data_IF_207231474643
#
_entry.id   IF_207231474643
#
_cell.length_a   1.000
_cell.length_b   1.000
_cell.length_c   1.000
_cell.angle_alpha   90.00
_cell.angle_beta   90.00
_cell.angle_gamma   90.00
#
_symmetry.space_group_name_H-M   'P 1'
#
loop_
_entity.id
_entity.type
_entity.pdbx_description
1 polymer ?
#
# COMPACT_ATOMS: atom_id res chain seq x y z
N UNK A 1 -2.47 -11.45 12.33
CA UNK A 1 -2.61 -10.45 12.89
C UNK A 1 -1.99 -10.19 14.52
N UNK A 2 -1.94 -9.23 14.90
CA UNK A 2 -1.22 -9.00 16.33
C UNK A 2 -2.25 -7.67 16.80
N UNK A 3 -2.14 -7.80 18.42
CA UNK A 3 -3.16 -6.91 18.88
C UNK A 3 -1.99 -5.61 19.53
N UNK A 4 -2.45 -3.89 19.59
CA UNK A 4 -2.16 -3.75 20.55
C UNK A 4 -2.61 -3.31 21.75
N UNK A 5 -1.40 -3.08 22.82
CA UNK A 5 -2.12 -2.29 24.37
C UNK A 5 -2.13 -1.07 23.84
N UNK A 6 -3.24 -0.41 24.62
CA UNK A 6 -3.24 1.59 24.41
C UNK A 6 -1.68 1.69 24.87
N UNK A 7 -1.07 1.68 26.47
CA UNK A 7 0.57 1.85 26.23
C UNK A 7 1.30 1.86 25.07
N UNK A 8 1.13 1.12 24.27
CA UNK A 8 2.22 1.00 22.98
C UNK A 8 1.37 1.95 21.88
N UNK A 9 0.09 2.82 22.18
CA UNK A 9 -0.45 3.53 20.89
C UNK A 9 -0.22 5.16 21.78
N UNK A 10 0.25 5.57 23.18
CA UNK A 10 0.08 6.82 23.91
C UNK A 10 0.85 7.75 22.72
N UNK A 11 1.85 7.41 22.27
CA UNK A 11 2.51 8.14 21.47
C UNK A 11 2.58 8.74 19.91
N UNK A 12 1.61 8.00 19.70
CA UNK A 12 0.37 8.21 18.32
C UNK A 12 -0.46 9.23 18.43
N UNK A 13 -1.21 9.86 19.88
CA UNK A 13 -1.96 11.04 20.25
C UNK A 13 -1.27 12.08 20.15
N UNK A 14 0.24 12.03 20.06
CA UNK A 14 1.01 13.61 19.67
C UNK A 14 1.76 13.51 18.12
N UNK A 15 1.14 12.75 17.30
CA UNK A 15 1.32 12.73 15.97
C UNK A 15 2.80 12.19 15.63
N UNK A 16 4.17 12.08 16.61
CA UNK A 16 4.90 11.60 16.37
C UNK A 16 5.14 9.96 15.73
N UNK A 17 4.09 9.12 15.76
CA UNK A 17 4.54 7.94 15.12
C UNK A 17 3.67 7.83 14.00
N UNK A 18 4.22 7.55 12.54
CA UNK A 18 3.45 7.88 11.30
C UNK A 18 1.95 6.57 11.31
N UNK A 19 0.68 6.76 11.46
CA UNK A 19 -0.31 6.36 11.78
C UNK A 19 -0.37 5.36 10.04
N UNK A 20 -1.50 4.14 10.05
CA UNK A 20 -1.73 3.43 9.50
C UNK A 20 -2.78 4.48 8.12
N UNK A 21 -1.35 4.59 7.47
CA UNK A 21 -1.75 5.66 6.14
C UNK A 21 -2.82 5.09 4.85
N UNK A 22 -2.75 3.88 4.18
CA UNK A 22 -2.64 2.81 3.55
C UNK A 22 -3.20 1.84 3.84
N UNK A 23 -4.94 2.19 3.16
CA UNK A 23 -6.13 0.51 3.60
C UNK A 23 -5.85 0.32 2.23
N UNK A 24 -4.91 -0.36 1.86
CA UNK A 24 -5.21 -0.92 0.36
C UNK A 24 -6.24 -2.60 0.56
N UNK A 25 -6.28 -2.93 1.39
CA UNK A 25 -7.09 -3.80 2.09
C UNK A 25 -7.81 -3.73 2.96
N UNK A 26 -8.81 -3.39 3.07
CA UNK A 26 -10.11 -2.96 3.83
C UNK A 26 -10.29 -4.70 5.14
N UNK A 27 -9.22 -5.09 4.95
CA UNK A 27 -9.11 -6.57 5.70
C UNK A 27 -9.46 -5.80 7.52
N UNK A 28 -8.98 -5.50 7.78
CA UNK A 28 -9.10 -4.69 9.07
C UNK A 28 -10.28 -4.21 9.19
N UNK A 29 -11.03 -3.27 8.68
CA UNK A 29 -12.54 -2.89 8.80
C UNK A 29 -13.52 -3.61 7.81
N UNK A 30 -12.98 -4.70 7.32
CA UNK A 30 -14.05 -5.96 7.09
C UNK A 30 -14.42 -6.88 7.44
N UNK A 31 -12.95 -7.16 8.33
CA UNK A 31 -12.96 -7.87 9.54
C UNK A 31 -13.22 -7.54 10.62
N UNK A 32 -13.05 -6.44 11.11
CA UNK A 32 -13.05 -5.64 12.46
C UNK A 32 -13.92 -4.39 11.94
N UNK A 33 -15.13 -4.29 11.82
CA UNK A 33 -16.21 -3.50 11.51
C UNK A 33 -16.62 -2.76 12.64
N UNK A 34 -16.60 -3.38 14.00
CA UNK A 34 -17.01 -3.17 15.12
C UNK A 34 -15.99 -1.66 15.72
N UNK A 35 -14.43 -1.73 15.13
CA UNK A 35 -13.68 -1.08 15.78
C UNK A 35 -13.22 0.24 15.13
N UNK A 36 -14.35 0.94 13.91
CA UNK A 36 -14.25 1.93 13.12
C UNK A 36 -12.73 2.12 12.55
N UNK A 37 -13.03 3.26 11.71
CA UNK A 37 -11.85 3.88 11.07
C UNK A 37 -10.67 4.55 11.80
N UNK A 38 -10.84 5.16 12.76
CA UNK A 38 -10.14 5.92 13.77
C UNK A 38 -9.47 5.05 14.31
N UNK A 39 -9.74 3.77 14.99
CA UNK A 39 -9.66 3.04 15.93
C UNK A 39 -8.03 2.31 14.90
N UNK A 40 -8.59 1.59 13.56
CA UNK A 40 -7.64 1.09 12.70
C UNK A 40 -6.41 1.75 12.22
N UNK A 41 -7.09 3.14 12.26
CA UNK A 41 -5.25 4.10 12.08
C UNK A 41 -4.96 4.32 13.19
N UNK A 42 -4.87 4.08 14.20
CA UNK A 42 -3.91 4.37 15.55
C UNK A 42 -2.97 3.41 15.33
N UNK A 43 -2.62 1.88 15.22
CA UNK A 43 -1.62 1.00 14.95
C UNK A 43 -1.03 1.85 13.54
N UNK A 44 0.46 1.65 13.58
CA UNK A 44 1.32 1.69 12.38
C UNK A 44 0.63 0.95 11.33
N UNK A 45 0.93 1.28 10.11
CA UNK A 45 1.44 0.04 9.19
C UNK A 45 2.25 -1.00 9.57
N UNK A 46 3.51 -0.56 10.00
CA UNK A 46 4.38 -1.82 10.42
C UNK A 46 5.38 -1.53 11.37
N UNK A 47 6.07 -2.00 12.10
CA UNK A 47 6.82 -2.39 12.50
C UNK A 47 8.14 -2.48 12.65
N UNK A 48 9.23 -2.59 13.44
CA UNK A 48 10.46 -2.88 13.60
C UNK A 48 10.63 -3.80 14.51
N UNK A 49 11.19 -5.16 14.26
CA UNK A 49 11.78 -6.40 15.32
C UNK A 49 12.95 -6.25 15.16
N UNK A 50 13.39 -6.38 16.97
CA UNK A 50 14.96 -6.25 16.99
C UNK A 50 15.29 -7.38 18.27
N UNK A 51 16.12 -8.11 18.68
CA UNK A 51 16.69 -8.42 19.73
C UNK A 51 15.86 -9.70 20.11
N UNK A 52 15.33 -9.56 21.39
CA UNK A 52 14.54 -10.75 22.06
C UNK A 52 15.19 -12.34 22.07
N UNK A 53 14.71 -13.25 22.66
CA UNK A 53 15.48 -14.84 22.73
C UNK A 53 15.76 -15.17 21.31
N UNK A 54 15.09 -14.70 20.54
CA UNK A 54 15.93 -15.29 18.52
C UNK A 54 16.49 -14.26 18.25
N UNK A 55 17.23 -13.20 18.89
CA UNK A 55 18.11 -12.64 18.40
C UNK A 55 18.28 -11.99 16.97
N UNK A 56 16.89 -11.39 17.05
CA UNK A 56 15.95 -10.85 15.52
C UNK A 56 16.86 -9.96 15.25
N UNK A 57 17.52 -9.47 13.80
CA UNK A 57 17.92 -8.81 13.20
C UNK A 57 16.91 -7.55 13.01
N UNK A 58 17.12 -6.46 12.45
CA UNK A 58 16.35 -5.48 12.49
C UNK A 58 15.40 -5.91 10.90
N UNK A 59 14.03 -6.11 11.83
CA UNK A 59 13.26 -6.93 10.52
C UNK A 59 12.02 -6.01 10.51
N UNK A 60 11.60 -5.70 9.42
CA UNK A 60 10.08 -4.75 9.50
C UNK A 60 8.88 -5.51 9.34
N UNK A 61 8.13 -5.33 10.16
CA UNK A 61 6.69 -6.27 9.90
C UNK A 61 5.40 -5.61 9.57
N UNK A 62 4.80 -5.71 8.46
CA UNK A 62 3.65 -5.39 8.40
C UNK A 62 2.54 -5.88 9.30
N UNK A 63 1.65 -4.79 10.16
CA UNK A 63 0.79 -4.71 11.21
C UNK A 63 -0.81 -5.09 10.19
N UNK A 64 -1.08 -6.04 10.68
CA UNK A 64 -2.68 -6.72 10.46
C UNK A 64 -3.39 -6.44 12.28
N UNK A 65 -4.01 -5.69 12.32
CA UNK A 65 -4.88 -5.76 13.51
C UNK A 65 -5.70 -6.88 13.40
N UNK A 66 -5.34 -7.28 14.89
CA UNK A 66 -6.43 -8.69 15.62
C UNK A 66 -5.93 -8.30 16.84
N UNK A 67 -7.10 -7.74 17.72
CA UNK A 67 -7.57 -7.71 19.30
C UNK A 67 -7.38 -9.18 19.97
N UNK A 68 -7.81 -10.56 19.34
CA UNK A 68 -7.64 -11.76 20.06
C UNK A 68 -6.66 -12.23 19.49
N UNK A 69 -5.47 -11.46 18.71
CA UNK A 69 -3.92 -12.11 18.58
C UNK A 69 -3.63 -12.53 20.27
N UNK A 70 -2.83 -13.58 20.13
CA UNK A 70 -1.40 -14.47 21.47
C UNK A 70 -0.71 -13.40 21.03
N UNK A 71 -0.49 -12.57 19.65
CA UNK A 71 1.08 -11.64 19.66
C UNK A 71 0.17 -10.05 19.82
N UNK A 72 0.74 -9.21 21.45
CA UNK A 72 0.63 -8.29 21.68
C UNK A 72 1.40 -7.36 21.98
N UNK A 73 1.46 -6.01 20.81
CA UNK A 73 2.46 -5.46 21.33
C UNK A 73 2.02 -4.28 22.51
N UNK A 74 2.99 -3.64 23.52
CA UNK A 74 2.90 -2.95 24.28
C UNK A 74 4.09 -2.87 25.28
N UNK A 75 4.11 -1.41 26.20
CA UNK A 75 5.13 -0.73 26.39
C UNK A 75 5.07 -1.67 28.07
N UNK A 76 6.68 -1.70 28.64
CA UNK A 76 6.85 -2.22 29.61
C UNK A 76 6.64 -1.20 30.65
N UNK A 77 7.28 -1.43 31.90
CA UNK A 77 7.12 -0.39 33.15
C UNK A 77 8.25 0.60 32.94
N UNK A 78 9.22 0.75 31.78
CA UNK A 78 10.18 1.44 31.55
C UNK A 78 9.55 2.63 30.11
N UNK A 79 8.33 2.49 29.81
CA UNK A 79 8.05 2.48 28.67
C UNK A 79 8.71 2.36 27.21
N UNK A 80 9.02 1.07 27.75
CA UNK A 80 9.75 0.48 26.19
C UNK A 80 9.02 -0.69 25.53
N UNK A 81 8.96 -0.54 24.46
CA UNK A 81 8.04 -1.21 23.48
C UNK A 81 8.79 -2.36 23.38
N UNK A 82 7.80 -4.00 23.51
CA UNK A 82 7.90 -4.70 23.21
C UNK A 82 6.78 -5.63 22.64
N UNK A 83 7.19 -7.07 21.54
CA UNK A 83 5.96 -7.99 21.38
C UNK A 83 6.15 -8.60 22.20
N UNK A 84 4.70 -9.12 22.80
CA UNK A 84 4.62 -10.64 23.66
C UNK A 84 4.11 -11.58 22.91
N UNK A 85 4.44 -12.51 23.72
CA UNK A 85 3.41 -14.16 22.94
C UNK A 85 3.31 -14.63 24.44
N UNK A 86 1.91 -15.11 24.52
CA UNK A 86 1.29 -15.48 26.04
C UNK A 86 1.89 -15.04 27.02
N UNK A 87 2.45 -13.53 27.09
CA UNK A 87 2.49 -12.42 28.39
C UNK A 87 4.15 -12.63 27.80
N UNK A 88 4.84 -13.50 27.16
CA UNK A 88 6.66 -13.44 27.52
C UNK A 88 6.78 -12.89 26.35
N UNK A 89 7.83 -11.44 26.61
CA UNK A 89 8.91 -10.61 25.95
C UNK A 89 9.36 -11.55 24.69
N UNK A 90 9.30 -11.47 23.20
CA UNK A 90 10.00 -11.96 22.49
C UNK A 90 10.36 -10.95 21.17
N UNK A 91 10.81 -9.84 21.46
CA UNK A 91 11.14 -8.78 20.82
C UNK A 91 10.88 -7.73 21.03
N UNK A 92 11.97 -6.38 20.96
CA UNK A 92 11.57 -5.38 21.35
C UNK A 92 11.38 -4.61 19.71
N UNK A 93 10.19 -3.61 20.28
CA UNK A 93 9.66 -3.25 18.98
C UNK A 93 9.93 -1.64 18.67
N UNK A 94 10.44 -0.89 17.50
CA UNK A 94 10.11 0.37 17.00
C UNK A 94 9.26 0.80 15.90
N UNK A 95 8.24 1.55 16.14
CA UNK A 95 7.70 2.48 15.92
C UNK A 95 8.10 3.43 14.62
N UNK A 96 7.26 3.20 13.77
CA UNK A 96 7.90 4.46 12.18
C UNK A 96 8.07 5.83 12.63
N UNK A 97 8.87 6.56 12.64
CA UNK A 97 8.69 8.17 12.67
C UNK A 97 7.71 8.62 11.73
N UNK A 98 6.47 9.85 12.21
CA UNK A 98 6.06 10.68 11.00
C UNK A 98 6.70 11.46 10.00
N UNK A 99 6.69 11.23 8.97
CA UNK A 99 7.60 11.46 7.85
C UNK A 99 7.14 13.00 7.60
N UNK A 100 8.36 13.74 7.85
CA UNK A 100 7.96 15.56 7.57
C UNK A 100 6.92 15.59 6.61
N UNK A 101 7.37 15.69 5.14
CA UNK A 101 6.26 15.59 4.24
C UNK A 101 5.13 15.23 4.05
N UNK A 102 4.75 14.34 5.13
CA UNK A 102 3.61 14.25 5.70
C UNK A 102 2.74 15.31 6.75
N UNK A 103 3.45 16.48 6.75
CA UNK A 103 2.83 17.73 7.18
C UNK A 103 2.42 18.62 6.28
N UNK A 104 2.76 18.06 5.04
CA UNK A 104 2.71 19.13 3.66
C UNK A 104 1.17 18.49 3.11
N UNK A 105 0.90 20.02 2.66
CA UNK A 105 -0.71 19.51 1.49
C UNK A 105 0.03 19.84 -0.03
N UNK A 106 -0.89 19.39 -0.50
CA UNK A 106 -0.75 19.69 -2.20
C UNK A 106 -1.59 20.81 -2.37
N UNK A 107 -1.45 21.65 -3.46
CA UNK A 107 -2.30 23.16 -3.80
C UNK A 107 -3.72 22.60 -4.15
N UNK A 108 -4.16 21.36 -4.27
CA UNK A 108 -5.70 21.14 -4.35
C UNK A 108 -6.33 20.97 -2.44
N UNK A 109 -5.20 21.08 -1.87
CA UNK A 109 -5.61 21.25 -0.31
C UNK A 109 -5.09 19.43 0.50
N UNK A 110 -5.05 18.41 -0.50
CA UNK A 110 -4.95 16.99 -0.60
C UNK A 110 -3.90 16.84 0.40
N UNK A 111 -4.17 16.15 1.76
CA UNK A 111 -2.41 15.38 2.06
C UNK A 111 -1.88 14.69 1.31
N UNK A 112 -0.09 14.91 1.63
CA UNK A 112 0.75 14.00 0.75
C UNK A 112 0.34 12.33 1.43
N UNK A 113 -0.07 12.46 2.64
CA UNK A 113 -0.52 10.72 3.00
C UNK A 113 -1.50 10.56 2.23
N UNK A 114 -2.58 11.38 1.23
CA UNK A 114 -3.46 10.64 1.20
C UNK A 114 -3.27 10.66 -0.20
N UNK A 115 -2.19 11.02 -1.14
CA UNK A 115 -1.90 11.19 -2.44
C UNK A 115 -0.95 10.08 -2.64
N UNK A 116 0.25 10.06 -1.84
CA UNK A 116 1.23 9.38 -1.99
C UNK A 116 1.98 8.61 -0.48
N UNK A 117 0.96 7.70 0.03
CA UNK A 117 1.50 6.99 1.06
C UNK A 117 2.63 6.83 1.14
N UNK A 118 3.63 6.40 2.04
CA UNK A 118 4.97 5.20 2.02
C UNK A 118 4.78 4.22 2.89
N UNK A 119 5.38 3.30 2.51
CA UNK A 119 5.34 2.34 3.38
C UNK A 119 7.05 1.68 3.34
N UNK A 120 7.02 0.57 3.84
CA UNK A 120 8.60 -0.21 3.87
C UNK A 120 9.83 1.14 4.52
N UNK A 121 9.14 1.57 6.02
CA UNK A 121 10.22 2.05 6.69
C UNK A 121 10.37 3.67 6.17
N UNK A 122 9.36 4.18 4.91
CA UNK A 122 9.30 5.15 4.02
C UNK A 122 10.13 5.10 2.93
N UNK A 123 11.13 3.92 2.60
CA UNK A 123 11.56 3.66 1.55
C UNK A 123 10.69 3.39 0.17
N UNK A 124 9.30 2.64 -0.06
CA UNK A 124 8.78 2.90 -1.05
C UNK A 124 6.97 3.99 -1.04
N UNK A 125 7.43 5.20 -1.91
CA UNK A 125 6.40 5.78 -2.23
C UNK A 125 4.97 4.91 -2.94
N UNK A 126 4.15 4.46 -2.49
CA UNK A 126 2.70 4.02 -2.61
C UNK A 126 1.72 4.60 -3.52
N UNK A 127 1.88 4.62 -4.83
CA UNK A 127 0.83 5.00 -5.98
C UNK A 127 -0.67 4.21 -6.60
N UNK A 128 -1.24 4.56 -5.56
CA UNK A 128 -2.91 3.55 -6.47
C UNK A 128 -3.20 4.51 -7.36
N UNK A 129 -3.14 5.05 -8.28
CA UNK A 129 -3.49 5.26 -9.49
C UNK A 129 -4.41 5.29 -9.76
N UNK A 130 -5.04 4.10 -10.54
CA UNK A 130 -6.28 3.53 -10.32
C UNK A 130 -6.76 2.78 -9.60
N UNK A 131 -8.24 3.55 -8.73
CA UNK A 131 -9.01 2.85 -7.65
C UNK A 131 -10.17 2.23 -7.91
N UNK A 132 -10.03 1.86 -9.16
CA UNK A 132 -11.10 1.01 -9.65
C UNK A 132 -10.64 -0.04 -10.46
N UNK A 133 -11.53 -1.34 -10.75
CA UNK A 133 -11.10 -2.55 -10.99
C UNK A 133 -12.06 -2.79 -12.54
N UNK A 134 -11.66 -2.94 -13.72
CA UNK A 134 -12.24 -3.48 -14.49
C UNK A 134 -12.60 -5.07 -14.92
N UNK A 135 -12.01 -6.05 -13.99
CA UNK A 135 -12.53 -7.04 -13.30
C UNK A 135 -13.61 -6.69 -12.31
N UNK A 136 -14.85 -6.93 -12.80
CA UNK A 136 -15.89 -6.20 -11.91
C UNK A 136 -17.08 -6.98 -12.05
N UNK A 137 -17.40 -7.39 -10.33
CA UNK A 137 -19.01 -7.61 -10.24
C UNK A 137 -18.41 -9.21 -9.88
N UNK A 138 -19.49 -9.87 -9.19
CA UNK A 138 -19.07 -11.32 -8.54
C UNK A 138 -18.08 -12.18 -9.05
N UNK A 139 -18.44 -12.27 -10.84
CA UNK A 139 -17.63 -13.31 -11.12
C UNK A 139 -16.51 -12.77 -12.04
N UNK A 140 -15.80 -11.49 -11.51
CA UNK A 140 -14.58 -11.14 -12.42
C UNK A 140 -13.99 -11.15 -11.09
N UNK A 141 -13.76 -10.45 -10.02
CA UNK A 141 -13.65 -9.62 -8.69
C UNK A 141 -12.63 -10.57 -8.13
N UNK A 142 -11.46 -10.39 -7.96
CA UNK A 142 -10.39 -11.22 -7.23
C UNK A 142 -11.32 -11.51 -5.68
N UNK A 143 -11.47 -12.52 -5.25
CA UNK A 143 -12.49 -12.92 -4.13
C UNK A 143 -11.33 -12.08 -2.77
N UNK A 144 -10.26 -11.78 -2.93
CA UNK A 144 -9.23 -11.22 -1.63
C UNK A 144 -8.95 -9.59 -1.98
N UNK A 145 -9.68 -9.41 -2.73
CA UNK A 145 -9.43 -7.78 -3.23
C UNK A 145 -10.36 -7.06 -3.23
N UNK A 146 -10.34 -5.74 -2.40
CA UNK A 146 -11.80 -5.22 -2.28
C UNK A 146 -11.43 -3.53 -2.89
N UNK A 147 -10.68 -3.44 -3.72
CA UNK A 147 -10.67 -2.21 -4.52
C UNK A 147 -11.93 -1.87 -5.06
N UNK A 148 -13.34 -2.73 -5.50
CA UNK A 148 -13.86 -2.07 -6.05
C UNK A 148 -14.85 -2.05 -5.00
N UNK A 149 -14.91 -2.67 -3.82
CA UNK A 149 -15.55 -2.50 -2.50
C UNK A 149 -15.26 -1.39 -1.97
N UNK A 150 -14.29 -0.76 -1.66
CA UNK A 150 -13.87 0.48 -1.52
C UNK A 150 -14.95 1.54 -2.63
N UNK A 151 -14.68 1.44 -3.57
CA UNK A 151 -15.23 2.47 -4.61
C UNK A 151 -16.96 2.20 -3.98
N UNK A 152 -17.55 0.68 -4.10
CA UNK A 152 -18.70 1.03 -3.25
C UNK A 152 -19.38 1.54 -2.40
N UNK A 153 -18.58 1.01 -1.45
CA UNK A 153 -18.22 2.12 0.05
C UNK A 153 -19.04 3.53 -0.47
N UNK A 154 -17.63 4.25 -0.72
CA UNK A 154 -17.81 5.38 -0.72
C UNK A 154 -19.14 5.95 -1.87
N UNK A 155 -19.32 5.21 -2.53
CA UNK A 155 -20.55 5.89 -3.35
C UNK A 155 -21.76 5.45 -2.50
N UNK A 156 -21.91 4.05 -2.07
CA UNK A 156 -23.33 4.07 -0.93
C UNK A 156 -23.23 5.31 0.13
N UNK A 157 -22.01 5.69 0.80
CA UNK A 157 -22.05 6.85 1.57
C UNK A 157 -21.65 8.50 1.28
N UNK A 158 -22.22 8.12 -0.04
CA UNK A 158 -21.99 9.73 -0.92
C UNK A 158 -21.06 10.06 -0.90
N UNK A 159 -20.05 9.44 -0.59
CA UNK A 159 -18.54 10.52 -0.08
C UNK A 159 -18.04 10.44 -1.68
N UNK A 160 -17.35 11.59 -2.43
CA UNK A 160 -16.69 11.70 -3.65
C UNK A 160 -15.47 10.51 -3.71
N UNK A 161 -15.37 10.01 -4.79
CA UNK A 161 -14.36 8.56 -5.07
C UNK A 161 -13.26 9.34 -6.14
N UNK A 162 -12.26 9.69 -5.80
CA UNK A 162 -10.97 9.69 -7.35
C UNK A 162 -10.85 8.13 -8.00
N UNK A 163 -11.75 8.10 -8.80
CA UNK A 163 -11.10 6.53 -9.26
C UNK A 163 -9.51 6.75 -10.14
N UNK A 164 -9.54 7.79 -10.74
CA UNK A 164 -8.18 7.67 -11.49
C UNK A 164 -6.75 9.19 -10.82
N UNK A 165 -6.16 9.12 -10.50
CA UNK A 165 -5.14 10.79 -9.93
C UNK A 165 -4.83 10.73 -11.23
N UNK A 166 -4.68 12.42 -11.50
CA UNK A 166 -4.45 13.31 -12.01
C UNK A 166 -2.78 12.86 -11.85
N UNK A 167 -2.87 12.97 -12.98
CA UNK A 167 -0.45 12.99 -12.85
C UNK A 167 -0.09 13.87 -12.15
N UNK A 168 -0.06 15.21 -12.48
CA UNK A 168 -0.03 16.32 -11.83
C UNK A 168 0.25 16.17 -10.24
N UNK A 169 -1.05 15.81 -9.81
CA UNK A 169 -1.22 15.46 -8.29
C UNK A 169 -0.13 14.38 -8.18
N UNK A 170 0.20 13.47 -8.26
CA UNK A 170 1.34 12.42 -8.04
C UNK A 170 2.52 13.11 -8.02
N UNK A 171 2.85 13.99 -9.39
CA UNK A 171 4.08 14.84 -9.21
C UNK A 171 4.57 15.91 -8.06
N UNK A 172 3.12 16.72 -7.83
CA UNK A 172 3.39 17.59 -6.93
C UNK A 172 3.12 16.61 -5.84
N UNK A 173 3.29 15.14 -5.07
CA UNK A 173 2.85 14.77 -4.25
C UNK A 173 4.98 14.25 -4.19
N UNK A 174 5.12 14.00 -5.13
CA UNK A 174 6.77 13.41 -4.99
C UNK A 174 7.42 14.71 -5.54
N UNK A 175 7.14 15.59 -5.63
CA UNK A 175 8.40 17.15 -5.23
C UNK A 175 8.40 17.25 -3.76
N UNK A 176 6.91 16.84 -3.15
CA UNK A 176 7.21 17.69 -2.08
C UNK A 176 7.66 16.22 -0.79
N UNK A 177 7.66 15.15 -1.61
CA UNK A 177 8.64 13.95 -0.67
C UNK A 177 10.03 14.74 -1.11
N UNK A 178 10.48 14.47 -2.17
CA UNK A 178 12.20 14.99 -2.46
C UNK A 178 12.20 16.03 -1.72
N UNK A 179 11.69 17.23 -1.68
CA UNK A 179 11.77 18.33 -0.94
C UNK A 179 11.98 18.21 0.34
N UNK A 180 11.19 17.69 1.04
CA UNK A 180 11.05 16.93 2.68
C UNK A 180 11.96 15.43 3.39
N UNK A 181 12.16 14.84 2.53
CA UNK A 181 12.50 13.57 2.80
C UNK A 181 13.93 14.02 3.21
N UNK A 182 14.48 14.42 4.31
CA UNK A 182 15.99 14.93 4.43
C UNK A 182 16.75 13.36 4.87
N UNK A 183 15.94 12.72 5.35
CA UNK A 183 16.81 11.35 5.35
C UNK A 183 16.69 10.56 3.93
N UNK A 184 16.49 10.91 3.12
CA UNK A 184 16.50 10.53 1.36
C UNK A 184 15.80 8.82 1.91
N UNK A 185 15.02 8.37 2.61
CA UNK A 185 14.97 7.15 2.89
C UNK A 185 13.77 6.83 1.57
N UNK A 186 13.04 7.24 1.27
CA UNK A 186 11.87 7.17 -0.21
C UNK A 186 13.00 7.05 -1.22
N UNK A 187 13.41 6.27 -1.80
CA UNK A 187 14.04 6.27 -3.29
C UNK A 187 13.17 5.07 -4.29
N UNK A 188 12.12 4.57 -3.83
CA UNK A 188 11.44 3.99 -4.87
C UNK A 188 10.03 4.57 -4.88
N UNK A 189 9.30 4.15 -5.90
CA UNK A 189 7.96 4.64 -5.94
C UNK A 189 7.18 3.20 -6.57
N UNK A 190 5.63 2.63 -6.49
CA UNK A 190 4.78 1.50 -7.13
C UNK A 190 4.01 2.62 -7.39
N UNK A 191 4.02 2.38 -9.27
CA UNK A 191 2.18 2.44 -9.21
C UNK A 191 1.27 1.37 -9.51
N UNK A 192 0.30 1.33 -8.95
CA UNK A 192 -0.63 0.24 -8.90
C UNK A 192 -2.15 0.64 -8.76
N UNK A 193 -2.96 -0.24 -8.87
CA UNK A 193 -4.20 -0.02 -9.21
C UNK A 193 -5.01 -1.44 -9.35
N UNK A 194 -6.45 -1.04 -10.45
CA UNK A 194 -6.58 -2.23 -10.75
C UNK A 194 -6.30 -2.49 -12.33
N UNK A 195 -6.86 -3.57 -12.91
CA UNK A 195 -6.22 -4.12 -14.05
C UNK A 195 -7.26 -3.42 -15.17
N UNK A 196 -6.88 -3.23 -15.99
CA UNK A 196 -7.78 -2.45 -17.28
C UNK A 196 -7.63 -3.83 -18.44
N UNK A 197 -8.93 -4.06 -18.83
CA UNK A 197 -9.09 -5.10 -19.76
C UNK A 197 -9.67 -4.48 -20.94
N UNK A 198 -10.11 -3.06 -20.82
CA UNK A 198 -10.14 -1.97 -22.34
C UNK A 198 -9.53 -0.88 -22.65
N UNK A 199 -10.18 -0.26 -21.96
CA UNK A 199 -9.60 1.46 -22.09
C UNK A 199 -9.77 1.82 -20.47
N UNK A 200 -8.94 3.19 -20.09
CA UNK A 200 -9.38 3.85 -19.35
C UNK A 200 -8.70 5.51 -19.61
N UNK A 201 -9.62 6.06 -19.88
CA UNK A 201 -9.14 7.54 -20.53
C UNK A 201 -8.28 7.41 -22.41
N UNK A 202 -9.00 6.71 -22.92
CA UNK A 202 -8.02 6.42 -24.11
C UNK A 202 -6.89 5.64 -24.09
N UNK A 203 -6.66 4.57 -22.70
CA UNK A 203 -5.47 4.19 -22.87
C UNK A 203 -5.68 2.67 -22.60
N UNK A 204 -4.73 1.51 -22.66
CA UNK A 204 -4.84 0.77 -22.67
C UNK A 204 -4.01 0.58 -21.15
N UNK A 205 -3.66 -0.55 -20.87
CA UNK A 205 -2.87 -0.51 -19.13
C UNK A 205 -1.85 -0.35 -19.15
N UNK A 206 -0.78 -0.72 -20.46
CA UNK A 206 0.51 -0.09 -20.65
C UNK A 206 0.50 1.51 -20.51
N UNK A 207 -0.22 1.18 -21.51
CA UNK A 207 -0.53 3.59 -21.58
C UNK A 207 -0.50 3.72 -20.43
N UNK A 208 -1.29 3.64 -20.00
CA UNK A 208 -1.97 4.43 -18.84
C UNK A 208 -0.80 4.27 -17.48
N UNK A 209 -0.59 3.36 -17.35
CA UNK A 209 0.44 3.26 -16.40
C UNK A 209 1.89 4.00 -16.59
N UNK A 210 2.05 3.45 -17.81
CA UNK A 210 3.44 4.12 -18.62
C UNK A 210 3.42 5.50 -18.63
N UNK A 211 2.11 6.63 -18.59
CA UNK A 211 2.30 7.92 -18.40
C UNK A 211 3.00 8.41 -17.12
N UNK A 212 2.24 7.45 -16.25
CA UNK A 212 2.78 8.27 -14.85
C UNK A 212 4.33 8.04 -14.75
N UNK A 213 4.63 6.58 -15.07
CA UNK A 213 6.46 6.42 -15.35
C UNK A 213 6.90 7.04 -15.82
N UNK A 214 6.83 7.83 -17.36
CA UNK A 214 7.31 8.73 -18.35
C UNK A 214 7.52 9.89 -17.66
N UNK A 215 6.51 10.53 -17.01
CA UNK A 215 6.17 11.84 -16.29
C UNK A 215 6.93 11.85 -15.05
N UNK A 216 7.21 10.69 -14.30
CA UNK A 216 8.00 10.85 -13.35
C UNK A 216 9.22 10.85 -13.71
N UNK A 217 9.65 10.18 -14.57
CA UNK A 217 11.34 9.96 -15.14
C UNK A 217 11.41 11.32 -15.83
N UNK A 218 10.63 12.20 -16.66
CA UNK A 218 10.73 13.02 -17.39
C UNK A 218 11.40 14.62 -16.14
N UNK A 219 10.28 14.44 -15.06
CA UNK A 219 10.25 15.40 -13.89
C UNK A 219 11.70 15.13 -12.72
N UNK A 220 11.70 13.99 -12.96
CA UNK A 220 13.10 13.84 -11.62
C UNK A 220 13.82 12.46 -12.40
N UNK A 221 15.13 12.69 -13.14
CA UNK A 221 15.74 12.07 -13.89
C UNK A 221 16.67 11.02 -12.86
N UNK A 222 16.07 9.77 -13.15
CA UNK A 222 17.31 8.96 -12.38
C UNK A 222 17.31 9.16 -10.80
N UNK A 223 15.63 9.60 -10.48
CA UNK A 223 15.94 10.20 -8.71
C UNK A 223 14.84 8.87 -8.49
N UNK A 224 13.94 8.12 -9.14
CA UNK A 224 13.08 7.02 -8.12
C UNK A 224 13.67 5.72 -9.26
N UNK A 225 13.47 4.34 -8.35
CA UNK A 225 13.26 3.24 -8.56
C UNK A 225 12.03 3.18 -8.69
N UNK A 226 11.51 3.31 -10.03
CA UNK A 226 9.83 2.71 -10.81
C UNK A 226 9.86 1.32 -10.71
N UNK A 227 8.51 0.67 -9.69
CA UNK A 227 8.07 -0.19 -10.05
C UNK A 227 6.29 -0.17 -10.53
N UNK A 228 5.98 -1.12 -11.46
CA UNK A 228 4.97 -0.94 -11.56
C UNK A 228 4.06 -2.45 -11.43
N UNK A 229 3.13 -2.36 -11.02
CA UNK A 229 1.89 -3.94 -10.85
C UNK A 229 1.05 -3.74 -11.49
N UNK A 230 1.05 -4.24 -12.34
CA UNK A 230 -0.20 -4.09 -13.28
C UNK A 230 -0.27 -6.22 -13.84
N UNK A 231 -1.16 -6.25 -14.80
CA UNK A 231 -1.75 -7.32 -15.04
C UNK A 231 -0.21 -8.03 -15.98
N UNK A 232 -0.44 -9.48 -16.51
CA UNK A 232 0.53 -10.19 -17.17
C UNK A 232 0.20 -9.63 -18.49
N UNK A 233 1.84 -8.62 -19.21
CA UNK A 233 1.12 -8.34 -20.50
C UNK A 233 2.34 -8.58 -21.32
N UNK A 234 2.03 -8.18 -22.51
CA UNK A 234 3.04 -9.17 -23.39
C UNK A 234 4.58 -8.17 -23.37
N UNK A 235 5.50 -8.96 -24.06
CA UNK A 235 6.43 -8.34 -23.59
C UNK A 235 7.04 -6.83 -24.34
N UNK A 236 6.27 -6.82 -25.52
CA UNK A 236 6.32 -5.35 -25.93
C UNK A 236 6.03 -4.02 -25.13
N UNK A 237 4.71 -4.06 -24.16
CA UNK A 237 4.46 -4.01 -22.99
C UNK A 237 5.00 -3.44 -22.07
N UNK A 238 6.10 -4.57 -21.52
CA UNK A 238 6.58 -4.79 -20.57
C UNK A 238 8.04 -3.70 -21.17
N UNK A 239 8.29 -3.77 -22.25
CA UNK A 239 9.65 -3.35 -22.64
C UNK A 239 9.53 -1.78 -22.68
N UNK A 240 7.75 -0.91 -22.85
CA UNK A 240 7.50 0.26 -22.99
C UNK A 240 7.84 0.76 -21.33
N UNK A 241 7.15 -0.15 -20.55
CA UNK A 241 7.68 0.24 -18.94
C UNK A 241 8.76 0.45 -18.61
N UNK A 242 9.88 -0.34 -18.88
CA UNK A 242 11.03 -0.23 -19.69
C UNK A 242 12.04 1.01 -19.68
N UNK A 243 11.40 1.26 -21.17
CA UNK A 243 11.76 2.79 -21.76
C UNK A 243 11.18 3.62 -21.17
N UNK A 244 10.07 3.87 -20.14
CA UNK A 244 9.76 4.80 -19.41
C UNK A 244 10.10 5.10 -18.05
N UNK A 245 11.75 4.10 -17.79
CA UNK A 245 12.00 4.35 -16.64
C UNK A 245 11.75 3.35 -15.58
N UNK A 246 10.88 2.59 -15.92
CA UNK A 246 10.14 1.24 -14.61
C UNK A 246 11.70 0.39 -15.10
N UNK A 247 11.77 0.10 -13.53
CA UNK A 247 13.10 -0.84 -13.29
C UNK A 247 12.53 -2.48 -12.74
N UNK A 248 11.22 -2.16 -12.07
CA UNK A 248 10.60 -3.71 -11.56
C UNK A 248 9.18 -3.37 -12.24
N UNK A 249 8.94 -4.64 -12.92
CA UNK A 249 7.65 -4.83 -13.33
C UNK A 249 7.33 -6.36 -12.61
N UNK A 250 6.12 -6.25 -11.63
CA UNK A 250 5.53 -6.94 -11.05
C UNK A 250 3.86 -7.93 -11.41
N UNK A 251 3.80 -8.40 -12.09
CA UNK A 251 2.26 -8.74 -12.25
C UNK A 251 2.04 -10.14 -11.52
N UNK A 252 0.92 -9.62 -9.88
CA UNK A 252 1.35 -10.45 -8.98
C UNK A 252 0.22 -12.11 -9.62
N UNK A 253 0.75 -13.08 -9.17
CA UNK A 253 0.67 -14.31 -9.73
C UNK A 253 -0.48 -14.68 -8.88
N UNK A 254 -0.35 -14.59 -7.37
CA UNK A 254 -1.48 -14.50 -5.97
C UNK A 254 -1.48 -16.01 -5.79
N UNK A 255 -2.02 -16.87 -6.66
CA UNK A 255 -2.31 -18.51 -6.32
C UNK A 255 -2.18 -18.97 -6.86
N UNK A 256 -1.11 -20.22 -6.74
CA UNK A 256 -0.40 -20.77 -7.90
C UNK A 256 -1.25 -22.28 -7.93
N UNK A 257 -2.17 -22.81 -7.27
CA UNK A 257 -3.02 -24.00 -7.59
C UNK A 257 -3.95 -23.49 -8.71
N UNK A 258 -3.97 -24.10 -9.89
CA UNK A 258 -5.04 -23.95 -10.98
C UNK A 258 -6.40 -23.35 -9.97
N UNK A 259 -6.91 -24.57 -9.42
CA UNK A 259 -8.39 -24.25 -9.56
C UNK A 259 -8.69 -23.74 -8.52
N UNK A 260 -8.08 -23.18 -7.58
CA UNK A 260 -7.65 -21.72 -6.70
C UNK A 260 -7.60 -20.74 -7.49
N UNK A 261 -6.77 -20.66 -8.47
CA UNK A 261 -6.89 -19.29 -9.30
C UNK A 261 -7.83 -19.04 -9.98
N UNK A 262 -8.63 -20.06 -10.88
CA UNK A 262 -10.01 -19.81 -11.38
C UNK A 262 -10.74 -19.28 -10.51
N UNK A 263 -10.64 -19.85 -9.18
CA UNK A 263 -11.99 -19.54 -7.77
C UNK A 263 -11.55 -18.39 -7.53
N UNK A 264 -10.77 -17.93 -7.25
CA UNK A 264 -10.37 -16.91 -6.25
C UNK A 264 -9.67 -15.76 -7.30
N UNK A 265 -9.42 -15.65 -8.42
CA UNK A 265 -8.92 -14.92 -9.45
C UNK A 265 -10.05 -14.77 -10.73
N UNK A 266 -10.97 -14.83 -10.98
CA UNK A 266 -12.03 -15.54 -12.05
C UNK A 266 -11.96 -14.48 -13.02
N UNK A 267 -11.41 -12.98 -13.08
CA UNK A 267 -10.90 -12.22 -14.15
C UNK A 267 -10.09 -11.97 -14.69
N UNK A 268 -8.80 -12.33 -13.82
CA UNK A 268 -7.62 -13.39 -14.12
C UNK A 268 -7.24 -14.06 -15.10
N UNK A 269 -7.86 -14.97 -14.72
CA UNK A 269 -8.62 -16.06 -15.35
C UNK A 269 -8.69 -15.79 -17.17
N UNK A 270 -10.05 -15.25 -16.77
CA UNK A 270 -10.82 -14.86 -18.29
C UNK A 270 -10.56 -14.07 -19.39
N UNK A 271 -9.67 -12.75 -18.89
CA UNK A 271 -9.23 -11.56 -19.20
C UNK A 271 -7.80 -12.30 -19.95
N UNK A 272 -7.02 -12.66 -19.20
CA UNK A 272 -5.22 -13.31 -19.68
C UNK A 272 -4.95 -14.43 -19.48
N UNK A 273 -5.76 -15.58 -18.36
CA UNK A 273 -5.61 -16.65 -18.46
C UNK A 273 -4.73 -17.24 -17.40
N UNK A 274 -4.63 -18.22 -16.24
CA UNK A 274 -3.30 -17.99 -15.74
C UNK A 274 -1.95 -18.42 -16.45
N UNK A 275 -1.30 -19.20 -17.53
CA UNK A 275 -0.38 -19.32 -17.87
C UNK A 275 0.24 -18.50 -18.55
N UNK A 276 -0.32 -17.48 -18.76
CA UNK A 276 -0.14 -15.83 -19.19
C UNK A 276 0.75 -15.27 -17.93
N UNK A 277 0.15 -15.42 -16.52
CA UNK A 277 0.60 -14.70 -15.38
C UNK A 277 1.67 -15.64 -14.73
N UNK A 278 2.40 -16.83 -15.20
CA UNK A 278 3.29 -17.61 -14.78
C UNK A 278 4.50 -17.45 -16.12
#
# INVERSE_FOLDING_TARGET
GMAFDPSALSDNEGGEVKPKSYFIFSFDHGTLPELGEAALRRPPEEIVLTGGPYDLRRTVVSVRVNPSSPYRVAADADGVLGLYLDGRRIADVGLPPMPDYYRHKLANGKSVMEVAPTIQWGYLVYLTVFRVCQYFGAKEECQYCDINHNWRQHKAAGRPYTGVKPVEEVLEALEIIDKYDTARASTAYTLTGGSITSQVQGKDEADFYGQYAKAIEDRFPGRWIGKVVAQALPREDVQRFYDYGVRIYHPNYEVWDRRLFELYCPGKERYVGRDEWH
#
